data_IF_808548987231
#
_entry.id   IF_808548987231
#
_cell.length_a   1.000
_cell.length_b   1.000
_cell.length_c   1.000
_cell.angle_alpha   90.00
_cell.angle_beta   90.00
_cell.angle_gamma   90.00
#
_symmetry.space_group_name_H-M   'P 1'
#
loop_
_entity.id
_entity.type
_entity.pdbx_description
1 polymer ?
#
# COMPACT_ATOMS: atom_id res chain seq x y z
N UNK A 1 40.43 23.05 15.89
CA UNK A 1 40.41 22.70 15.34
C UNK A 1 38.94 22.09 15.59
N UNK A 2 37.70 22.45 15.68
CA UNK A 2 36.76 21.64 15.93
C UNK A 2 36.70 20.46 14.69
N UNK A 3 36.77 19.42 15.05
CA UNK A 3 35.95 18.39 14.36
C UNK A 3 34.45 18.02 13.77
N UNK A 4 33.98 19.19 12.96
CA UNK A 4 32.49 18.74 12.55
C UNK A 4 32.41 17.44 12.04
N UNK A 5 31.62 16.91 12.79
CA UNK A 5 31.55 15.37 12.46
C UNK A 5 30.47 15.26 10.94
N UNK A 6 30.92 15.10 9.59
CA UNK A 6 30.49 14.78 8.44
C UNK A 6 30.01 13.99 7.83
N UNK A 7 29.04 12.96 8.31
CA UNK A 7 28.97 11.72 8.11
C UNK A 7 28.28 11.62 6.84
N UNK A 8 28.79 11.31 5.18
CA UNK A 8 27.91 11.69 4.27
C UNK A 8 26.26 10.81 4.58
N UNK A 9 25.69 11.90 4.54
CA UNK A 9 24.19 12.34 4.07
C UNK A 9 24.00 12.07 2.57
N UNK A 10 23.15 10.68 2.40
CA UNK A 10 22.32 10.26 1.04
C UNK A 10 21.15 11.80 1.19
N UNK A 11 21.20 11.83 -0.60
CA UNK A 11 20.27 12.63 -0.66
C UNK A 11 19.56 12.61 -2.15
N UNK A 12 18.26 12.31 -1.65
CA UNK A 12 17.89 11.59 -3.30
C UNK A 12 16.35 13.13 -3.51
N UNK A 13 16.53 12.96 -5.08
CA UNK A 13 15.68 14.07 -5.40
C UNK A 13 14.96 13.51 -6.78
N UNK A 14 13.70 13.72 -6.83
CA UNK A 14 12.66 13.05 -8.08
C UNK A 14 12.27 14.13 -8.54
N UNK A 15 12.79 14.09 -10.27
CA UNK A 15 12.14 15.20 -10.84
C UNK A 15 10.87 14.39 -11.61
N UNK A 16 9.95 15.14 -11.94
CA UNK A 16 8.88 14.67 -12.68
C UNK A 16 7.69 15.65 -13.12
N UNK A 17 6.99 14.93 -13.89
CA UNK A 17 6.01 16.02 -14.76
C UNK A 17 5.02 15.75 -14.16
N UNK A 18 4.45 16.66 -13.87
CA UNK A 18 2.99 16.67 -13.02
C UNK A 18 1.92 16.52 -14.04
N UNK A 19 1.76 16.08 -15.46
CA UNK A 19 0.63 15.85 -16.15
C UNK A 19 0.30 14.36 -15.80
N UNK A 20 1.71 13.91 -15.27
CA UNK A 20 1.67 12.59 -14.95
C UNK A 20 1.82 11.52 -13.78
N UNK A 21 2.27 12.49 -12.79
CA UNK A 21 2.15 12.18 -11.10
C UNK A 21 1.77 13.31 -10.66
N UNK A 22 1.02 13.29 -9.00
CA UNK A 22 0.91 14.32 -8.28
C UNK A 22 1.77 14.07 -7.12
N UNK A 23 2.41 15.15 -6.04
CA UNK A 23 3.11 15.29 -5.61
C UNK A 23 2.91 13.96 -4.65
N UNK A 24 1.62 13.13 -4.21
CA UNK A 24 1.35 11.86 -3.33
C UNK A 24 2.49 11.06 -3.88
N UNK A 25 1.92 10.61 -5.14
CA UNK A 25 2.16 9.31 -6.04
C UNK A 25 4.37 9.86 -6.25
N UNK A 26 4.58 10.75 -6.50
CA UNK A 26 6.13 11.35 -6.95
C UNK A 26 6.70 10.58 -5.06
N UNK A 27 6.29 11.16 -4.14
CA UNK A 27 7.02 10.54 -2.61
C UNK A 27 6.57 9.31 -2.38
N UNK A 28 5.52 9.14 -3.05
CA UNK A 28 5.44 6.89 -2.72
C UNK A 28 6.82 6.50 -3.54
N UNK A 29 6.91 6.61 -4.87
CA UNK A 29 7.88 6.34 -5.70
C UNK A 29 9.23 6.70 -4.65
N UNK A 30 9.36 7.77 -4.07
CA UNK A 30 11.10 8.22 -4.08
C UNK A 30 10.65 7.05 -2.26
N UNK A 31 9.54 7.29 -1.72
CA UNK A 31 9.78 6.16 -0.52
C UNK A 31 9.92 4.43 -0.84
N UNK A 32 9.52 4.33 -1.36
CA UNK A 32 9.80 3.09 -2.56
C UNK A 32 11.17 2.46 -3.10
N UNK A 33 11.64 3.35 -3.50
CA UNK A 33 13.30 3.65 -3.79
C UNK A 33 14.22 3.46 -2.68
N UNK A 34 13.67 4.65 -1.53
CA UNK A 34 14.50 4.45 0.00
C UNK A 34 14.38 3.09 0.68
N UNK A 35 13.25 2.13 0.45
CA UNK A 35 13.13 0.93 1.20
C UNK A 35 13.40 -0.02 0.60
N UNK A 36 13.79 0.00 -1.20
CA UNK A 36 14.79 -0.66 -1.49
C UNK A 36 16.09 -0.86 -1.61
N UNK A 37 16.56 0.34 -0.98
CA UNK A 37 17.82 0.77 -0.20
C UNK A 37 18.09 0.42 0.73
N UNK A 38 17.24 0.38 1.66
CA UNK A 38 17.15 -0.21 2.94
C UNK A 38 16.98 -1.90 3.08
N UNK A 39 16.38 -2.18 2.33
CA UNK A 39 16.11 -3.78 2.09
C UNK A 39 17.19 -4.58 1.53
N UNK A 40 18.36 -3.57 0.59
CA UNK A 40 19.41 -4.09 -0.04
C UNK A 40 20.48 -3.99 1.08
N UNK A 41 20.71 -3.14 2.04
CA UNK A 41 21.59 -3.14 2.98
C UNK A 41 21.67 -3.74 3.92
N UNK A 42 19.93 -4.76 3.71
CA UNK A 42 19.95 -5.44 5.65
C UNK A 42 19.84 -6.80 5.02
N UNK A 43 19.55 -7.24 3.81
CA UNK A 43 19.58 -8.48 3.10
C UNK A 43 20.64 -8.98 2.95
N UNK A 44 21.13 -10.30 3.64
CA UNK A 44 22.37 -10.50 4.43
C UNK A 44 22.57 -11.65 3.09
N UNK A 45 21.37 -12.36 2.27
CA UNK A 45 21.52 -13.06 1.04
C UNK A 45 21.59 -12.33 -0.33
N UNK A 46 21.39 -11.42 -0.33
CA UNK A 46 21.41 -10.33 -1.38
C UNK A 46 20.89 -10.43 -2.22
N UNK A 47 19.89 -11.54 -2.25
CA UNK A 47 19.10 -11.81 -3.18
C UNK A 47 18.03 -11.22 -3.69
N UNK A 48 17.61 -10.69 -5.00
CA UNK A 48 16.30 -9.83 -5.67
C UNK A 48 14.87 -10.26 -4.80
N UNK A 49 14.54 -11.37 -5.06
CA UNK A 49 13.21 -11.42 -4.78
C UNK A 49 13.07 -11.56 -3.75
N UNK A 50 14.00 -11.37 -2.47
CA UNK A 50 13.26 -10.64 -1.46
C UNK A 50 13.03 -9.24 -0.59
N UNK A 51 13.69 -8.39 -1.63
CA UNK A 51 13.52 -7.04 -1.76
C UNK A 51 11.94 -6.69 -1.53
N UNK A 52 11.35 -6.21 -0.44
CA UNK A 52 9.92 -5.17 -0.63
C UNK A 52 10.36 -3.95 -1.41
N UNK A 53 9.70 -3.59 -2.22
CA UNK A 53 9.39 -2.02 -2.45
C UNK A 53 8.47 -1.09 -1.95
N UNK A 54 7.43 -1.95 -1.31
CA UNK A 54 6.40 -1.49 -0.85
C UNK A 54 6.52 -1.32 0.98
N UNK A 55 6.39 -0.22 1.56
CA UNK A 55 6.41 -0.06 2.87
C UNK A 55 5.37 -1.08 3.63
N UNK A 56 5.48 -1.47 4.81
CA UNK A 56 4.76 -2.27 6.00
C UNK A 56 3.61 -1.61 5.70
N UNK A 57 3.37 0.23 6.06
CA UNK A 57 2.00 0.85 6.35
C UNK A 57 1.32 1.05 5.08
N UNK A 58 1.90 0.84 3.71
CA UNK A 58 1.61 0.82 2.80
C UNK A 58 0.60 -0.76 2.29
N UNK A 59 1.71 -1.85 2.36
CA UNK A 59 1.36 -3.11 2.41
C UNK A 59 -0.29 -3.24 3.35
N UNK A 60 -0.50 -3.00 4.92
CA UNK A 60 -1.69 -2.47 5.48
C UNK A 60 -2.79 -1.92 4.57
N UNK A 61 -2.36 -0.70 4.33
CA UNK A 61 -3.34 -0.43 3.62
C UNK A 61 -4.04 -1.10 2.15
N UNK A 62 -3.35 -1.57 1.56
CA UNK A 62 -3.92 -2.26 0.21
C UNK A 62 -4.25 -3.68 0.77
N UNK A 63 -3.82 -3.88 2.14
CA UNK A 63 -4.18 -5.55 1.98
C UNK A 63 -5.63 -5.48 3.53
N UNK A 64 -5.63 -4.52 3.76
CA UNK A 64 -6.76 -3.88 4.89
C UNK A 64 -7.76 -3.38 4.55
N UNK A 65 -7.06 -1.69 4.54
CA UNK A 65 -8.08 -0.22 4.64
C UNK A 65 -8.77 -0.65 3.00
N UNK A 66 -8.55 -0.95 2.23
CA UNK A 66 -9.40 -1.44 0.68
C UNK A 66 -9.87 -2.65 0.77
N UNK A 67 -8.85 -3.44 1.45
CA UNK A 67 -10.22 -4.67 1.32
C UNK A 67 -10.95 -5.09 2.21
N UNK A 68 -11.21 -3.45 2.93
CA UNK A 68 -12.56 -3.77 4.26
C UNK A 68 -13.82 -3.87 3.80
N UNK A 69 -13.87 -5.62 2.56
CA UNK A 69 -15.32 -5.62 2.49
C UNK A 69 -16.23 -6.85 3.16
N UNK A 70 -16.09 -6.87 4.64
CA UNK A 70 -16.77 -7.73 5.49
C UNK A 70 -17.85 -7.42 5.60
N UNK A 71 -18.67 -7.91 4.65
CA UNK A 71 -20.27 -7.45 5.11
C UNK A 71 -21.27 -8.84 5.81
N UNK A 72 -21.61 -8.61 6.67
CA UNK A 72 -22.48 -9.87 7.17
C UNK A 72 -23.59 -10.43 6.42
N UNK A 73 -23.24 -11.47 5.07
CA UNK A 73 -24.36 -11.79 4.38
C UNK A 73 -24.96 -12.75 4.69
N UNK A 74 -26.44 -13.05 4.45
CA UNK A 74 -27.05 -14.21 5.14
C UNK A 74 -26.70 -15.73 4.20
N UNK A 75 -25.42 -16.25 5.03
CA UNK A 75 -24.35 -17.47 4.30
C UNK A 75 -25.64 -18.75 4.31
N UNK A 76 -26.78 -18.72 5.25
CA UNK A 76 -27.83 -19.56 5.33
C UNK A 76 -29.30 -19.66 4.27
N UNK A 77 -29.34 -18.12 3.72
CA UNK A 77 -30.17 -17.99 2.35
C UNK A 77 -29.51 -18.02 1.31
N UNK A 78 -30.53 -18.76 0.19
CA UNK A 78 -30.08 -18.36 -1.22
C UNK A 78 -30.75 -17.63 -2.00
N UNK A 79 -30.21 -17.18 -2.86
CA UNK A 79 -30.40 -15.99 -3.59
C UNK A 79 -31.87 -16.02 -3.60
N UNK A 80 -32.79 -16.87 -4.05
CA UNK A 80 -34.18 -17.06 -4.53
C UNK A 80 -34.99 -16.55 -3.11
N UNK A 81 -34.29 -17.03 -1.62
CA UNK A 81 -35.22 -16.63 -0.18
C UNK A 81 -35.51 -15.02 -0.31
N UNK A 82 -33.98 -14.44 -0.30
CA UNK A 82 -33.58 -13.24 -0.25
C UNK A 82 -34.41 -12.41 -1.50
N UNK A 83 -34.31 -12.65 -2.98
CA UNK A 83 -35.64 -11.90 -3.53
C UNK A 83 -36.85 -12.21 -3.09
N UNK A 84 -37.91 -13.32 -2.66
CA UNK A 84 -38.48 -13.64 -2.22
C UNK A 84 -39.04 -13.23 -1.05
N UNK A 85 -38.35 -12.90 0.13
CA UNK A 85 -38.80 -11.79 0.89
C UNK A 85 -38.47 -10.43 0.63
N UNK A 86 -37.76 -9.71 -0.45
CA UNK A 86 -37.78 -8.64 -0.38
C UNK A 86 -39.23 -8.27 -1.81
N UNK A 87 -39.31 -9.09 -2.24
CA UNK A 87 -40.98 -8.65 -2.85
C UNK A 87 -42.15 -8.65 -2.39
N UNK A 88 -42.11 -9.74 -0.91
CA UNK A 88 -43.30 -9.90 0.19
C UNK A 88 -43.04 -8.67 0.41
N UNK A 89 -41.98 -7.46 0.87
CA UNK A 89 -41.78 -6.46 2.10
C UNK A 89 -42.15 -5.31 1.17
N UNK A 90 -42.10 -5.14 -0.72
CA UNK A 90 -42.51 -4.26 -0.97
C UNK A 90 -44.05 -4.39 -1.87
N UNK A 91 -44.94 -5.17 -1.27
CA UNK A 91 -46.51 -5.32 -1.69
C UNK A 91 -47.15 -3.87 -0.89
N UNK A 92 -47.19 -2.83 -1.90
CA UNK A 92 -48.23 -1.68 -1.57
C UNK A 92 -48.73 -2.08 -2.26
#
# INVERSE_FOLDING_TARGET
VVYCNLQPKLQLKLLFNSSFLNETEANQILSHLINILWEMLVSEDGKLENISMISEKELTHILSDNNSTSLDYPKNQCFQDLFTDQVKLNLN
#
